data_IF_427421357594
#
_entry.id   IF_427421357594
#
_cell.length_a   1.000
_cell.length_b   1.000
_cell.length_c   1.000
_cell.angle_alpha   90.00
_cell.angle_beta   90.00
_cell.angle_gamma   90.00
#
_symmetry.space_group_name_H-M   'P 1'
#
loop_
_entity.id
_entity.type
_entity.pdbx_description
1 polymer ?
#
# COMPACT_ATOMS: atom_id res chain seq x y z
N UNK A 1 7.76 7.51 -6.00
CA UNK A 1 7.71 7.19 -3.89
C UNK A 1 6.66 6.04 -3.97
N UNK A 2 6.89 5.31 -2.75
CA UNK A 2 6.32 4.12 -2.86
C UNK A 2 4.89 4.56 -2.97
N UNK A 3 4.26 5.26 -2.43
CA UNK A 3 2.61 5.58 -2.41
C UNK A 3 2.19 5.48 -3.68
N UNK A 4 3.18 6.58 -4.56
CA UNK A 4 2.63 6.68 -5.93
C UNK A 4 2.94 5.61 -6.73
N UNK A 5 3.68 4.83 -6.17
CA UNK A 5 4.14 3.42 -7.32
C UNK A 5 2.97 2.62 -6.66
N UNK A 6 2.44 2.13 -5.64
CA UNK A 6 1.51 1.32 -5.58
C UNK A 6 -0.01 2.22 -6.24
N UNK A 7 -0.24 3.72 -6.35
CA UNK A 7 -1.13 4.20 -7.04
C UNK A 7 -1.58 4.02 -8.34
N UNK A 8 -0.15 3.37 -8.87
CA UNK A 8 -0.53 3.47 -10.02
C UNK A 8 -1.33 1.77 -10.60
N UNK A 9 -1.20 1.09 -9.37
CA UNK A 9 -1.94 -0.36 -9.31
C UNK A 9 -0.89 -1.42 -10.56
N UNK A 10 0.24 -0.84 -10.80
CA UNK A 10 1.46 -1.82 -12.16
C UNK A 10 2.21 -2.72 -10.95
N UNK A 11 1.79 -4.06 -10.92
CA UNK A 11 2.73 -4.76 -10.37
C UNK A 11 3.90 -5.07 -10.80
N UNK A 12 4.27 -4.59 -12.16
CA UNK A 12 5.84 -4.76 -12.43
C UNK A 12 6.61 -3.78 -11.87
N UNK A 13 5.96 -2.42 -11.56
CA UNK A 13 6.52 -0.97 -11.54
C UNK A 13 7.04 -1.17 -9.63
N UNK A 14 5.86 -1.48 -9.05
CA UNK A 14 6.12 -1.79 -7.47
C UNK A 14 6.84 -2.87 -7.53
N UNK A 15 6.87 -3.48 -8.03
CA UNK A 15 8.50 -4.31 -7.74
C UNK A 15 9.95 -4.13 -7.85
N UNK A 16 9.94 -3.31 -8.62
CA UNK A 16 11.34 -2.97 -8.95
C UNK A 16 11.40 -2.11 -7.69
N UNK A 17 11.08 -1.55 -6.79
CA UNK A 17 11.29 -1.04 -5.67
C UNK A 17 12.25 -2.23 -4.62
N UNK A 18 11.74 -3.48 -4.96
CA UNK A 18 12.08 -4.43 -3.95
C UNK A 18 13.49 -5.16 -4.29
N UNK A 19 14.26 -5.95 -3.56
CA UNK A 19 15.51 -6.74 -4.01
C UNK A 19 14.85 -7.94 -4.74
N UNK A 20 15.75 -8.60 -5.15
CA UNK A 20 15.31 -9.92 -6.14
C UNK A 20 15.08 -11.21 -5.19
N UNK A 21 15.34 -11.09 -3.97
CA UNK A 21 15.39 -11.64 -2.74
C UNK A 21 14.22 -11.41 -1.79
N UNK A 22 13.75 -9.96 -2.14
CA UNK A 22 12.47 -9.61 -1.17
C UNK A 22 11.95 -10.47 -0.05
N UNK A 23 11.75 -10.25 1.14
CA UNK A 23 11.11 -10.79 1.78
C UNK A 23 9.68 -10.13 2.80
N UNK A 24 8.82 -10.91 2.37
CA UNK A 24 7.23 -10.09 2.71
C UNK A 24 6.72 -11.01 3.77
N UNK A 25 5.73 -10.40 4.82
CA UNK A 25 4.26 -10.94 5.26
C UNK A 25 3.49 -9.82 5.10
N UNK A 26 2.26 -10.14 4.17
CA UNK A 26 1.07 -9.21 4.41
C UNK A 26 0.12 -9.61 5.01
N UNK A 27 -0.45 -9.15 6.05
CA UNK A 27 -1.52 -9.73 6.54
C UNK A 27 -0.66 -10.91 7.51
N UNK A 28 -1.08 -12.45 7.26
CA UNK A 28 -0.61 -13.56 7.82
C UNK A 28 -0.22 -14.57 6.11
N UNK A 29 0.01 -13.60 5.40
CA UNK A 29 0.66 -14.22 3.96
C UNK A 29 2.16 -14.13 4.07
N UNK A 30 2.84 -15.17 3.97
CA UNK A 30 4.56 -14.71 4.17
C UNK A 30 4.95 -15.28 2.50
N UNK A 31 5.81 -14.78 1.40
CA UNK A 31 5.95 -14.60 0.32
C UNK A 31 7.91 -14.24 0.19
N UNK A 32 8.45 -14.51 -0.70
CA UNK A 32 9.64 -13.92 -0.92
C UNK A 32 9.92 -13.91 -2.46
N UNK A 33 10.49 -13.20 -2.56
CA UNK A 33 10.94 -12.52 -4.09
C UNK A 33 10.09 -11.58 -4.84
N UNK A 34 10.95 -11.02 -6.07
CA UNK A 34 9.83 -10.03 -6.82
C UNK A 34 8.75 -10.53 -7.39
N UNK A 35 9.15 -11.89 -8.23
CA UNK A 35 7.62 -12.77 -8.81
C UNK A 35 7.22 -12.86 -8.20
N UNK A 36 7.33 -13.19 -6.64
CA UNK A 36 5.76 -13.23 -5.71
C UNK A 36 5.34 -12.43 -5.54
N UNK A 37 6.25 -11.35 -5.48
CA UNK A 37 5.45 -9.98 -5.27
C UNK A 37 4.74 -9.28 -6.42
N UNK A 38 4.72 -9.65 -7.70
CA UNK A 38 4.38 -9.15 -8.31
C UNK A 38 2.92 -10.00 -8.54
N UNK A 39 3.03 -11.04 -8.81
CA UNK A 39 1.86 -12.06 -8.43
C UNK A 39 1.04 -11.75 -7.55
N UNK A 40 1.13 -11.82 -6.39
CA UNK A 40 0.39 -11.13 -5.23
C UNK A 40 -0.36 -9.64 -5.32
N UNK A 41 0.33 -8.75 -6.02
CA UNK A 41 0.10 -7.71 -6.18
C UNK A 41 -1.01 -7.99 -7.67
N UNK A 42 -0.72 -8.91 -8.43
CA UNK A 42 -1.65 -8.93 -9.53
C UNK A 42 -3.33 -9.47 -8.90
N UNK A 43 -3.23 -9.98 -7.83
CA UNK A 43 -4.41 -10.79 -7.03
C UNK A 43 -4.91 -9.76 -6.21
N UNK A 44 -3.97 -8.78 -5.96
CA UNK A 44 -4.91 -7.69 -4.77
C UNK A 44 -4.97 -6.82 -5.92
N UNK A 45 -4.84 -6.43 -6.47
CA UNK A 45 -5.65 -5.44 -7.42
C UNK A 45 -6.79 -5.91 -8.85
N UNK A 46 -6.82 -7.14 -8.65
CA UNK A 46 -7.80 -7.97 -9.32
C UNK A 46 -9.47 -7.89 -8.47
N UNK A 47 -9.09 -7.77 -7.51
CA UNK A 47 -9.82 -7.88 -6.07
C UNK A 47 -10.26 -6.41 -5.58
N UNK A 48 -9.32 -6.05 -5.48
CA UNK A 48 -9.16 -4.18 -4.64
C UNK A 48 -9.58 -3.02 -6.10
N UNK A 49 -10.77 -3.08 -6.18
CA UNK A 49 -11.24 -2.08 -7.22
C UNK A 49 -10.97 -0.63 -6.91
N UNK A 50 -10.67 0.11 -7.68
CA UNK A 50 -10.66 2.22 -7.72
C UNK A 50 -9.76 2.15 -6.29
N UNK A 51 -9.15 1.07 -6.66
CA UNK A 51 -7.65 1.42 -5.13
C UNK A 51 -7.31 2.91 -4.89
N UNK A 52 -7.23 3.67 -3.71
CA UNK A 52 -6.82 4.86 -3.63
C UNK A 52 -6.05 4.54 -2.18
N UNK A 53 -4.12 5.02 -2.42
CA UNK A 53 -3.72 4.95 -0.73
C UNK A 53 -3.30 6.14 -1.06
N UNK A 54 -3.12 6.13 0.67
CA UNK A 54 -2.27 7.13 0.95
C UNK A 54 -1.50 6.87 2.30
N UNK A 55 -0.28 7.00 2.33
CA UNK A 55 1.36 6.52 3.46
C UNK A 55 1.16 7.76 3.75
N UNK A 56 1.91 7.68 5.20
CA UNK A 56 2.78 8.54 5.89
C UNK A 56 3.67 8.09 6.82
N UNK A 57 4.97 8.55 6.54
CA UNK A 57 5.97 8.26 7.22
C UNK A 57 5.76 8.48 9.15
N UNK A 58 5.77 7.51 9.99
CA UNK A 58 5.80 7.10 11.17
C UNK A 58 6.99 7.66 12.17
N UNK A 59 8.17 6.94 12.22
CA UNK A 59 9.36 7.03 12.09
C UNK A 59 10.15 6.29 11.12
N UNK A 60 11.66 6.58 11.49
CA UNK A 60 12.63 5.82 10.72
C UNK A 60 13.97 6.33 11.61
N UNK A 61 14.74 5.02 11.28
CA UNK A 61 16.64 5.17 11.79
C UNK A 61 17.12 4.31 11.13
N UNK A 62 17.85 4.68 10.69
CA UNK A 62 19.04 4.30 10.05
C UNK A 62 18.68 3.42 8.41
N UNK A 63 18.01 2.77 8.18
CA UNK A 63 17.75 1.89 7.18
C UNK A 63 16.55 0.93 7.27
N UNK A 64 15.53 1.60 8.25
CA UNK A 64 14.28 1.05 8.94
C UNK A 64 13.44 2.40 8.22
N UNK A 65 12.54 2.01 8.28
CA UNK A 65 10.91 3.12 8.11
C UNK A 65 9.61 2.15 9.04
N UNK A 66 9.37 3.11 9.37
CA UNK A 66 8.09 2.66 10.14
C UNK A 66 6.75 3.73 9.32
N UNK A 67 5.87 2.85 8.89
CA UNK A 67 5.27 3.47 7.87
C UNK A 67 3.39 3.37 8.31
N UNK A 68 2.65 4.39 8.32
CA UNK A 68 0.93 4.11 8.56
C UNK A 68 0.58 4.40 7.00
N UNK A 69 -0.73 3.71 6.62
CA UNK A 69 -1.26 3.90 5.50
C UNK A 69 -3.08 3.66 5.71
N UNK A 70 -3.61 4.43 5.06
CA UNK A 70 -5.11 3.65 4.07
C UNK A 70 -5.20 4.08 3.58
N UNK A 71 -6.09 2.84 2.42
CA UNK A 71 -6.01 2.94 1.07
C UNK A 71 -8.12 2.10 1.66
N UNK A 72 -8.58 2.74 -0.07
CA UNK A 72 -10.25 3.18 -0.18
C UNK A 72 -9.86 1.43 -1.34
N UNK A 73 -11.15 1.31 -1.69
CA UNK A 73 -11.30 0.00 -2.52
C UNK A 73 -12.70 -0.27 -2.31
N UNK A 74 -13.05 -1.09 -3.42
CA UNK A 74 -14.29 -1.89 -3.13
C UNK A 74 -14.14 -2.79 -4.48
N UNK A 75 -14.95 -4.33 -3.88
CA UNK A 75 -15.12 -5.54 -4.25
C UNK A 75 -16.09 -5.56 -5.88
N UNK A 76 -15.99 -6.42 -6.33
CA UNK A 76 -16.89 -6.82 -7.48
C UNK A 76 -18.14 -6.89 -7.47
N UNK A 77 -19.36 -6.62 -6.07
CA UNK A 77 -20.36 -6.45 -5.68
C UNK A 77 -20.37 -4.86 -5.25
N UNK A 78 -19.91 -4.24 -5.31
CA UNK A 78 -19.78 -2.54 -5.05
C UNK A 78 -19.65 -2.40 -3.69
N UNK A 79 -19.52 -3.48 -2.75
CA UNK A 79 -19.21 -3.12 -1.57
C UNK A 79 -17.85 -2.58 -1.05
N UNK A 80 -17.53 -1.39 -0.55
CA UNK A 80 -16.65 -0.53 -0.44
C UNK A 80 -15.99 -0.79 1.15
N UNK A 81 -14.59 -0.41 1.13
CA UNK A 81 -13.75 -0.71 1.72
C UNK A 81 -13.07 0.61 2.43
N UNK A 82 -12.60 0.86 3.84
CA UNK A 82 -11.59 1.44 4.02
C UNK A 82 -10.65 0.19 4.85
N UNK A 83 -9.50 -0.03 4.33
CA UNK A 83 -8.18 -0.51 4.86
C UNK A 83 -7.27 -0.06 5.61
N UNK A 84 -7.08 -0.25 7.05
CA UNK A 84 -6.13 0.70 8.04
C UNK A 84 -4.80 -0.58 8.00
N UNK A 85 -3.47 0.22 8.10
CA UNK A 85 -2.60 -0.36 7.86
C UNK A 85 -1.13 0.03 8.45
N UNK A 86 -0.55 -0.49 9.43
CA UNK A 86 1.03 -0.16 9.53
C UNK A 86 1.93 -1.27 9.18
N UNK A 87 3.03 -0.29 8.28
CA UNK A 87 4.20 -1.40 7.74
C UNK A 87 5.71 -1.52 8.38
N UNK A 88 6.76 -1.98 7.88
CA UNK A 88 7.62 -1.55 8.93
C UNK A 88 9.33 -1.67 7.45
N UNK A 89 9.50 -1.37 7.32
CA UNK A 89 10.59 -1.38 5.95
C UNK A 89 11.98 -1.54 6.33
N UNK A 90 12.79 -2.25 5.37
CA UNK A 90 13.98 -2.18 5.92
C UNK A 90 14.67 -2.07 4.63
N UNK A 91 15.81 -1.48 4.25
CA UNK A 91 16.59 -1.36 3.00
C UNK A 91 17.48 -1.61 2.98
N UNK A 92 18.01 -2.08 1.57
CA UNK A 92 19.76 -2.77 1.51
C UNK A 92 20.15 -1.48 1.06
N UNK A 93 21.77 -1.69 1.32
CA UNK A 93 22.79 -0.52 0.78
C UNK A 93 22.95 0.20 -0.47
N UNK A 94 22.09 -0.22 -1.06
CA UNK A 94 21.51 0.59 -2.52
C UNK A 94 20.11 1.28 -2.73
N UNK A 95 19.70 0.98 -1.17
CA UNK A 95 17.77 1.57 -1.23
C UNK A 95 16.83 0.92 -2.11
N UNK A 96 17.06 -0.55 -1.96
CA UNK A 96 15.88 -1.26 -2.18
C UNK A 96 15.71 -1.59 -1.41
N UNK A 97 14.28 -2.24 -0.95
CA UNK A 97 13.36 -2.53 -0.20
C UNK A 97 13.97 -4.26 0.21
N UNK A 98 14.63 -4.62 1.19
CA UNK A 98 14.82 -6.28 0.98
C UNK A 98 13.54 -6.65 2.30
N UNK A 99 13.37 -5.73 2.50
CA UNK A 99 12.17 -6.68 4.01
C UNK A 99 10.92 -5.91 4.31
N UNK A 100 9.70 -6.38 3.98
CA UNK A 100 8.24 -5.74 4.45
C UNK A 100 7.09 -6.75 5.07
N UNK A 101 6.83 -5.83 6.72
CA UNK A 101 6.07 -6.92 7.06
C UNK A 101 4.82 -5.88 7.29
N UNK A 102 3.57 -6.19 6.96
CA UNK A 102 2.12 -4.81 7.16
C UNK A 102 1.36 -5.82 7.30
N UNK A 103 0.68 -4.94 8.73
CA UNK A 103 -0.91 -5.62 9.08
C UNK A 103 -1.64 -4.99 9.09
N UNK A 104 -2.73 -5.08 8.52
CA UNK A 104 -4.12 -4.37 8.10
C UNK A 104 -5.06 -4.86 8.61
N UNK A 105 -6.01 -3.54 8.87
CA UNK A 105 -7.38 -3.74 9.31
C UNK A 105 -8.48 -3.56 8.27
N UNK A 106 -9.35 -4.30 7.94
CA UNK A 106 -10.56 -3.78 6.59
C UNK A 106 -11.80 -3.22 7.55
N UNK A 107 -12.16 -2.21 7.43
CA UNK A 107 -13.41 -1.08 7.54
C UNK A 107 -14.55 -1.42 6.32
N UNK A 108 -15.44 -2.03 6.69
CA UNK A 108 -16.62 -1.95 5.50
C UNK A 108 -17.31 -0.18 6.01
N UNK A 109 -17.14 -0.03 4.86
CA UNK A 109 -17.70 1.60 4.59
C UNK A 109 -19.18 1.84 3.35
N UNK A 110 -19.53 2.62 3.32
CA UNK A 110 -20.41 3.11 2.55
C UNK A 110 -19.77 4.02 1.55
N UNK A 111 -20.47 3.89 0.37
CA UNK A 111 -19.92 4.85 -0.81
C UNK A 111 -19.92 6.13 -0.08
N UNK A 112 -20.89 6.91 0.03
CA UNK A 112 -20.46 7.91 0.72
C UNK A 112 -20.01 8.61 1.91
N UNK A 113 -19.27 7.75 2.59
CA UNK A 113 -18.16 7.48 3.52
C UNK A 113 -16.79 7.66 2.92
N UNK A 114 -16.18 8.12 1.59
CA UNK A 114 -15.48 7.34 1.43
C UNK A 114 -15.06 9.01 1.13
N UNK A 115 -13.36 8.70 1.41
CA UNK A 115 -12.54 10.34 1.66
C UNK A 115 -11.74 10.45 0.87
N UNK A 116 -11.24 9.45 0.05
CA UNK A 116 -10.01 9.29 -1.28
C UNK A 116 -10.59 9.53 -2.44
N UNK A 117 -11.22 10.53 -3.29
CA UNK A 117 -11.84 10.51 -4.12
C UNK A 117 -10.70 11.17 -5.23
N UNK A 118 -9.44 11.10 -6.03
CA UNK A 118 -9.41 11.65 -6.60
C UNK A 118 -9.50 11.40 -7.79
N UNK A 119 -9.39 10.94 -8.69
CA UNK A 119 -9.97 10.24 -10.40
C UNK A 119 -8.97 8.71 -10.51
N UNK A 120 -7.81 9.26 -10.11
CA UNK A 120 -6.92 7.58 -11.06
C UNK A 120 -5.38 8.04 -10.40
N UNK A 121 -4.45 7.49 -10.00
CA UNK A 121 -3.03 7.34 -10.25
C UNK A 121 -2.81 8.29 -8.90
N UNK A 122 -1.64 8.94 -8.93
CA UNK A 122 -1.52 10.13 -7.98
C UNK A 122 -2.25 10.36 -7.43
N UNK A 123 -1.84 10.57 -5.81
CA UNK A 123 -2.41 11.32 -5.29
C UNK A 123 -2.39 13.01 -5.19
N UNK A 124 -3.17 13.73 -5.54
CA UNK A 124 -3.00 15.06 -5.96
C UNK A 124 -2.02 16.20 -4.43
N UNK A 125 -1.03 16.70 -4.53
CA UNK A 125 -0.71 17.42 -3.76
C UNK A 125 -1.16 18.27 -3.01
N UNK A 126 -2.62 18.35 -3.20
CA UNK A 126 -3.57 19.03 -2.37
C UNK A 126 -4.59 18.37 -1.67
N UNK A 127 -4.70 17.12 -2.12
CA UNK A 127 -5.61 16.48 -1.31
C UNK A 127 -4.81 15.97 0.03
N UNK A 128 -5.66 15.73 1.08
CA UNK A 128 -5.10 15.69 2.58
C UNK A 128 -4.65 14.66 3.00
N UNK A 129 -3.70 14.28 3.80
CA UNK A 129 -3.12 13.57 4.18
C UNK A 129 -3.75 12.64 5.31
N UNK A 130 -3.48 11.97 6.00
CA UNK A 130 -4.15 10.89 6.98
C UNK A 130 -4.06 11.59 8.45
N UNK A 131 -3.27 12.12 8.53
CA UNK A 131 -3.26 12.98 9.99
C UNK A 131 -4.45 13.80 9.64
N UNK A 132 -4.67 15.02 8.66
CA UNK A 132 -5.31 15.71 8.57
C UNK A 132 -6.57 15.45 8.22
N UNK A 133 -7.21 14.21 8.05
CA UNK A 133 -8.28 13.81 7.60
C UNK A 133 -8.74 13.14 8.93
N UNK A 134 -7.71 12.67 9.85
CA UNK A 134 -8.18 12.31 11.69
C UNK A 134 -8.04 11.07 11.09
N UNK A 135 -7.13 10.29 10.30
CA UNK A 135 -7.45 8.96 10.65
C UNK A 135 -6.09 8.14 10.73
#
# INVERSE_FOLDING_TARGET
MAEDAWNSRDPQRVSLAYTVDSDWRNRAEFFQGREAIAAFLTRKWSRELDYRLVKEVWAFRDNRIAVRFAYEWHDADDHWFRSYGNENWEFDAQGLMRRRVASINDLAIGEAERLFRWPSGRRPDDHPGLTQMGL
#
